data_IF_578225289992
#
_entry.id   IF_578225289992
#
_cell.length_a   1.000
_cell.length_b   1.000
_cell.length_c   1.000
_cell.angle_alpha   90.00
_cell.angle_beta   90.00
_cell.angle_gamma   90.00
#
_symmetry.space_group_name_H-M   'P 1'
#
loop_
_entity.id
_entity.type
_entity.pdbx_description
1 polymer ?
#
# COMPACT_ATOMS: atom_id res chain seq x y z
N UNK A 1 -54.40 10.48 57.24
CA UNK A 1 -52.32 10.59 57.62
C UNK A 1 -52.28 10.29 55.90
N UNK A 2 -51.39 10.82 55.00
CA UNK A 2 -51.22 10.85 53.89
C UNK A 2 -49.97 11.28 53.79
N UNK A 3 -48.73 10.01 53.35
CA UNK A 3 -47.48 10.51 53.72
C UNK A 3 -47.39 11.03 52.06
N UNK A 4 -46.24 12.30 52.03
CA UNK A 4 -45.70 12.60 50.97
C UNK A 4 -45.20 11.75 49.42
N UNK A 5 -45.19 11.36 48.78
CA UNK A 5 -44.26 10.64 48.10
C UNK A 5 -43.25 11.87 47.44
N UNK A 6 -41.63 11.52 47.89
CA UNK A 6 -40.78 12.18 47.60
C UNK A 6 -40.83 12.64 45.92
N UNK A 7 -40.74 13.41 45.58
CA UNK A 7 -40.61 13.67 44.20
C UNK A 7 -39.41 12.68 43.46
N UNK A 8 -38.81 12.13 42.52
CA UNK A 8 -38.03 11.70 42.33
C UNK A 8 -37.23 12.55 41.38
N UNK A 9 -35.82 12.95 42.01
CA UNK A 9 -34.79 13.75 40.78
C UNK A 9 -34.85 13.60 39.87
N UNK A 10 -35.09 13.70 38.04
CA UNK A 10 -34.69 13.55 37.08
C UNK A 10 -33.11 13.44 37.25
N UNK A 11 -32.79 12.42 36.66
CA UNK A 11 -30.82 12.67 36.41
C UNK A 11 -30.62 13.32 35.71
N UNK A 12 -29.79 14.52 35.23
CA UNK A 12 -29.94 15.18 34.25
C UNK A 12 -28.46 14.05 33.41
N UNK A 13 -29.10 13.74 32.15
CA UNK A 13 -28.24 12.68 31.23
C UNK A 13 -26.98 13.87 31.22
N UNK A 14 -25.88 13.47 31.28
CA UNK A 14 -24.71 14.36 30.48
C UNK A 14 -24.87 14.26 29.20
N UNK A 15 -24.65 15.64 28.38
CA UNK A 15 -24.81 15.78 27.16
C UNK A 15 -23.59 14.84 26.73
N UNK A 16 -23.50 13.99 26.11
CA UNK A 16 -22.35 13.38 25.18
C UNK A 16 -21.77 14.66 23.96
N UNK A 17 -20.07 15.19 24.56
CA UNK A 17 -20.14 15.85 23.35
C UNK A 17 -19.31 15.50 22.51
N UNK A 18 -19.92 15.53 20.94
CA UNK A 18 -19.80 15.10 20.25
C UNK A 18 -18.27 16.16 19.34
N UNK A 19 -17.63 15.22 19.59
CA UNK A 19 -16.44 15.77 18.32
C UNK A 19 -16.76 15.84 16.84
N UNK A 20 -16.51 16.96 16.12
CA UNK A 20 -16.60 16.83 14.82
C UNK A 20 -15.22 16.22 14.32
N UNK A 21 -15.16 15.11 13.35
CA UNK A 21 -13.66 14.94 12.67
C UNK A 21 -14.03 15.04 11.13
N UNK A 22 -12.51 15.21 10.76
CA UNK A 22 -12.65 15.33 9.19
C UNK A 22 -12.27 14.31 8.73
N UNK A 23 -12.86 12.97 8.78
CA UNK A 23 -12.45 11.84 7.85
C UNK A 23 -12.48 11.71 6.18
N UNK A 24 -11.27 11.14 5.76
CA UNK A 24 -10.98 10.99 4.56
C UNK A 24 -12.28 10.05 4.04
N UNK A 25 -12.72 10.93 2.88
CA UNK A 25 -13.89 9.95 2.07
C UNK A 25 -13.30 8.74 1.30
N UNK A 26 -12.26 8.63 1.21
CA UNK A 26 -11.26 7.70 0.04
C UNK A 26 -11.00 6.72 1.04
N UNK A 27 -11.76 5.14 0.77
CA UNK A 27 -11.39 4.00 1.06
C UNK A 27 -10.28 3.15 0.00
N UNK A 28 -9.20 3.12 0.20
CA UNK A 28 -8.53 1.83 -0.44
C UNK A 28 -8.92 0.74 -0.18
N UNK A 29 -9.58 0.00 -1.58
CA UNK A 29 -10.60 -1.28 -1.55
C UNK A 29 -9.22 -2.04 -2.52
N UNK A 30 -9.33 -3.63 -2.37
CA UNK A 30 -8.67 -4.56 -3.32
C UNK A 30 -9.38 -4.67 -4.17
N UNK A 31 -9.23 -5.14 -5.55
CA UNK A 31 -10.02 -5.95 -6.17
C UNK A 31 -10.16 -7.21 -6.13
N UNK A 32 -11.36 -7.43 -6.33
CA UNK A 32 -11.77 -9.09 -5.69
C UNK A 32 -11.22 -9.97 -6.56
N UNK A 33 -10.63 -11.07 -6.60
CA UNK A 33 -10.32 -12.17 -7.60
C UNK A 33 -11.13 -13.12 -7.89
N UNK A 34 -11.13 -13.32 -9.04
CA UNK A 34 -12.04 -14.58 -9.04
C UNK A 34 -11.36 -15.97 -8.50
N UNK A 35 -12.20 -16.99 -8.04
CA UNK A 35 -11.52 -18.22 -7.68
C UNK A 35 -10.73 -18.88 -8.24
N UNK A 36 -10.87 -18.90 -10.22
CA UNK A 36 -10.05 -19.74 -11.16
C UNK A 36 -8.81 -18.90 -11.02
N UNK A 37 -9.25 -17.33 -11.18
CA UNK A 37 -7.47 -16.54 -10.89
C UNK A 37 -6.51 -16.98 -9.86
N UNK A 38 -7.16 -17.12 -8.38
CA UNK A 38 -6.97 -18.08 -7.38
C UNK A 38 -5.91 -18.90 -7.52
N UNK A 39 -6.52 -20.08 -7.84
CA UNK A 39 -5.94 -21.57 -8.09
C UNK A 39 -5.26 -21.55 -9.47
N UNK A 40 -5.08 -20.93 -10.53
CA UNK A 40 -4.04 -20.61 -11.31
C UNK A 40 -3.09 -19.90 -10.62
N UNK A 41 -2.98 -18.65 -9.84
CA UNK A 41 -1.81 -18.30 -9.28
C UNK A 41 -1.66 -18.91 -7.69
N UNK A 42 -2.01 -19.92 -7.20
CA UNK A 42 -1.83 -20.92 -6.47
C UNK A 42 -1.30 -21.86 -6.67
N UNK A 43 -0.95 -22.53 -8.18
CA UNK A 43 -0.60 -23.56 -8.56
C UNK A 43 0.48 -23.30 -9.29
N UNK A 44 0.35 -22.37 -10.38
CA UNK A 44 1.73 -21.70 -11.12
C UNK A 44 2.57 -21.30 -10.05
N UNK A 45 2.87 -20.82 -9.16
CA UNK A 45 3.91 -20.42 -7.93
C UNK A 45 4.13 -21.30 -7.22
N UNK A 46 3.00 -22.16 -6.78
CA UNK A 46 3.75 -23.69 -6.19
C UNK A 46 4.67 -24.38 -6.60
N UNK A 47 4.27 -24.45 -8.05
CA UNK A 47 5.22 -25.47 -8.89
C UNK A 47 6.49 -24.76 -9.75
N UNK A 48 6.13 -23.47 -10.08
CA UNK A 48 7.34 -22.86 -9.93
C UNK A 48 8.96 -22.59 -8.96
N UNK A 49 7.84 -22.65 -7.35
CA UNK A 49 9.06 -22.55 -6.53
C UNK A 49 9.48 -24.32 -6.06
N UNK A 50 8.58 -25.28 -6.22
CA UNK A 50 9.40 -26.48 -6.40
C UNK A 50 10.28 -26.80 -7.45
N UNK A 51 10.20 -26.52 -9.06
CA UNK A 51 11.51 -26.33 -9.55
C UNK A 51 12.43 -26.00 -9.60
N UNK A 52 12.34 -24.51 -9.19
CA UNK A 52 13.07 -23.83 -8.55
C UNK A 52 14.18 -24.09 -7.79
N UNK A 53 13.67 -24.87 -6.46
CA UNK A 53 14.38 -25.44 -5.33
C UNK A 53 14.57 -24.17 -4.53
N UNK A 54 13.82 -23.18 -4.26
CA UNK A 54 14.01 -21.82 -3.42
C UNK A 54 13.35 -22.15 -2.45
N UNK A 55 13.96 -23.06 -0.71
CA UNK A 55 14.00 -23.54 0.20
C UNK A 55 14.69 -22.43 1.40
N UNK A 56 13.81 -22.08 2.17
CA UNK A 56 14.45 -21.52 3.46
C UNK A 56 15.26 -22.95 4.80
N UNK A 57 16.09 -22.80 4.47
CA UNK A 57 16.14 -24.26 5.41
C UNK A 57 16.48 -23.59 7.13
N UNK A 58 15.70 -23.34 7.92
CA UNK A 58 15.91 -23.41 9.61
C UNK A 58 16.17 -24.66 10.15
N UNK A 59 17.70 -24.48 10.69
CA UNK A 59 18.17 -25.38 11.77
C UNK A 59 17.87 -24.19 13.10
N UNK A 60 16.77 -25.28 13.68
CA UNK A 60 16.96 -24.75 15.66
C UNK A 60 17.94 -24.84 16.15
N UNK A 61 18.76 -24.19 15.97
CA UNK A 61 20.07 -23.98 17.00
C UNK A 61 19.44 -23.72 18.20
N UNK A 62 19.82 -24.31 19.03
CA UNK A 62 19.43 -24.20 20.62
C UNK A 62 20.14 -23.17 21.00
N UNK A 63 19.90 -21.50 21.07
CA UNK A 63 21.39 -21.42 20.82
C UNK A 63 20.81 -21.19 22.66
N UNK A 64 21.39 -21.24 23.57
CA UNK A 64 21.88 -21.72 24.98
C UNK A 64 22.02 -19.87 25.24
N UNK A 65 20.73 -19.64 25.63
CA UNK A 65 21.22 -17.74 26.27
C UNK A 65 22.07 -17.68 27.59
N UNK A 66 22.92 -17.57 27.67
CA UNK A 66 23.79 -17.28 29.03
C UNK A 66 25.35 -17.86 29.05
N UNK A 67 26.03 -17.84 28.22
CA UNK A 67 27.54 -17.90 27.80
C UNK A 67 28.51 -17.03 27.40
N UNK A 68 28.09 -15.69 27.77
CA UNK A 68 29.26 -14.63 27.32
C UNK A 68 30.26 -14.78 28.41
N UNK A 69 31.41 -15.95 28.15
CA UNK A 69 31.86 -15.78 28.98
C UNK A 69 32.84 -15.30 28.70
N UNK A 70 33.40 -14.26 29.76
CA UNK A 70 34.67 -13.26 29.74
C UNK A 70 35.93 -13.83 29.19
N UNK A 71 36.70 -13.29 27.62
CA UNK A 71 37.39 -13.36 27.21
C UNK A 71 38.03 -12.14 26.70
N UNK A 72 38.98 -11.50 26.65
CA UNK A 72 39.92 -11.46 27.51
C UNK A 72 40.44 -9.76 28.07
N UNK A 73 40.88 -9.42 29.53
CA UNK A 73 41.27 -8.09 30.30
C UNK A 73 42.76 -8.40 29.28
N UNK A 74 42.83 -7.23 28.30
CA UNK A 74 44.53 -6.48 27.89
C UNK A 74 45.07 -6.27 28.97
N UNK A 75 45.88 -7.18 28.52
CA UNK A 75 47.52 -7.04 29.39
C UNK A 75 48.33 -7.15 28.04
N UNK A 76 49.30 -6.46 28.39
CA UNK A 76 50.05 -5.66 26.83
C UNK A 76 51.77 -6.48 27.35
N UNK A 77 51.91 -7.16 26.65
CA UNK A 77 53.88 -7.32 26.14
C UNK A 77 54.05 -7.73 25.18
N UNK A 78 54.74 -6.40 24.52
CA UNK A 78 55.94 -6.90 23.22
C UNK A 78 56.24 -7.69 22.11
N UNK A 79 56.53 -6.87 20.68
CA UNK A 79 57.43 -7.24 19.95
C UNK A 79 57.22 -8.79 19.54
N UNK A 80 56.68 -8.86 18.00
CA UNK A 80 57.42 -8.90 16.67
C UNK A 80 56.99 -9.69 15.62
N UNK A 81 57.04 -9.03 14.45
CA UNK A 81 56.56 -9.90 13.12
C UNK A 81 58.19 -10.25 12.92
N UNK A 82 58.50 -11.13 11.81
CA UNK A 82 57.52 -11.16 10.40
C UNK A 82 57.49 -12.82 10.39
N UNK A 83 56.12 -13.44 9.60
CA UNK A 83 56.87 -14.35 8.16
C UNK A 83 55.15 -14.92 8.09
N UNK A 84 55.57 -14.78 6.00
CA UNK A 84 54.29 -15.24 5.24
C UNK A 84 53.59 -16.77 5.68
N UNK A 85 52.21 -17.08 5.44
CA UNK A 85 51.80 -18.15 5.04
C UNK A 85 50.56 -17.80 4.61
N UNK A 86 50.97 -18.55 3.05
CA UNK A 86 49.96 -18.35 1.76
C UNK A 86 48.93 -19.60 2.78
N UNK A 87 47.79 -18.93 3.10
CA UNK A 87 45.94 -19.73 3.56
C UNK A 87 45.43 -19.19 1.81
N UNK A 88 45.93 -20.62 1.78
CA UNK A 88 44.46 -20.78 0.66
C UNK A 88 42.90 -20.60 1.28
N UNK A 89 41.86 -20.04 0.67
CA UNK A 89 40.65 -19.38 1.11
C UNK A 89 40.13 -21.03 0.66
N UNK A 90 40.33 -22.26 1.89
CA UNK A 90 38.93 -23.67 2.07
C UNK A 90 37.99 -23.15 2.10
N UNK A 91 37.21 -24.28 1.11
CA UNK A 91 35.50 -23.37 0.87
C UNK A 91 34.76 -23.32 2.47
N UNK A 92 34.19 -22.15 3.09
CA UNK A 92 33.55 -22.27 4.09
C UNK A 92 32.40 -22.90 3.78
N UNK A 93 32.55 -24.13 3.93
CA UNK A 93 30.82 -24.79 4.24
C UNK A 93 30.06 -24.07 4.95
N UNK A 94 28.85 -23.99 4.12
CA UNK A 94 28.06 -22.97 3.91
C UNK A 94 27.07 -23.47 5.67
N UNK A 95 27.44 -22.48 6.42
CA UNK A 95 26.61 -22.94 8.43
C UNK A 95 25.18 -23.30 7.64
N UNK A 96 24.73 -24.14 7.85
CA UNK A 96 23.32 -24.62 7.32
C UNK A 96 21.94 -23.95 7.55
N UNK A 97 22.40 -22.94 7.47
CA UNK A 97 20.74 -22.09 8.05
C UNK A 97 20.79 -20.57 6.95
N UNK A 98 19.74 -20.85 6.27
CA UNK A 98 20.20 -20.02 5.57
C UNK A 98 18.85 -20.04 4.09
N UNK A 99 18.96 -19.74 3.23
CA UNK A 99 18.26 -19.69 1.68
C UNK A 99 18.91 -20.94 1.27
N UNK A 100 18.06 -21.92 0.23
CA UNK A 100 18.96 -22.43 -0.73
C UNK A 100 19.96 -22.01 -1.75
N UNK A 101 19.18 -20.85 -2.39
CA UNK A 101 20.32 -19.92 -3.42
C UNK A 101 19.67 -18.33 -2.82
N UNK A 102 20.92 -17.98 -2.61
CA UNK A 102 20.96 -16.28 -2.46
C UNK A 102 20.39 -15.36 -3.71
N UNK A 103 21.19 -15.55 -4.40
CA UNK A 103 20.77 -14.88 -5.90
C UNK A 103 19.07 -15.01 -6.15
N UNK A 104 18.64 -16.29 -5.98
CA UNK A 104 17.12 -16.39 -6.22
C UNK A 104 16.39 -15.60 -5.38
N UNK A 105 17.00 -15.93 -3.93
CA UNK A 105 16.06 -14.60 -3.09
C UNK A 105 16.23 -13.88 -3.23
N UNK A 106 17.59 -13.16 -3.66
CA UNK A 106 17.11 -11.29 -3.98
C UNK A 106 16.38 -11.36 -5.00
N UNK A 107 15.90 -11.80 -5.82
CA UNK A 107 15.05 -11.53 -6.79
C UNK A 107 13.62 -11.96 -6.38
N UNK A 108 13.06 -11.71 -5.25
CA UNK A 108 12.10 -11.83 -4.28
C UNK A 108 12.07 -10.49 -3.09
N UNK A 109 10.58 -10.04 -3.03
CA UNK A 109 10.44 -9.49 -2.22
C UNK A 109 9.58 -10.00 -1.26
N UNK A 110 9.63 -10.27 -0.10
CA UNK A 110 8.92 -11.16 1.20
C UNK A 110 8.65 -10.59 1.98
N UNK A 111 7.24 -10.36 2.37
CA UNK A 111 7.06 -9.70 3.63
C UNK A 111 6.63 -7.28 3.08
N UNK A 112 5.95 -7.40 4.08
CA UNK A 112 5.60 -6.15 3.82
C UNK A 112 6.31 -5.25 3.67
N UNK A 113 7.29 -5.17 4.49
CA UNK A 113 8.10 -4.06 4.51
C UNK A 113 9.31 -4.14 3.38
N UNK A 114 9.80 -5.08 2.37
CA UNK A 114 10.31 -5.80 1.37
C UNK A 114 9.95 -5.13 0.35
N UNK A 115 8.58 -5.71 0.18
CA UNK A 115 7.34 -4.85 -0.71
C UNK A 115 7.42 -3.31 -0.67
N UNK A 116 6.82 -2.86 -0.06
CA UNK A 116 6.94 -1.64 0.18
C UNK A 116 8.48 -0.76 -0.07
N UNK A 117 9.47 -1.52 0.27
CA UNK A 117 10.95 -0.77 -0.39
C UNK A 117 11.18 -0.89 -1.83
N UNK A 118 10.64 -1.74 -2.38
CA UNK A 118 10.64 -2.60 -3.69
C UNK A 118 9.31 -1.40 -4.77
N UNK A 119 8.76 -1.46 -4.01
CA UNK A 119 7.44 -0.32 -4.68
C UNK A 119 8.01 1.34 -4.75
N UNK A 120 8.58 1.52 -3.32
CA UNK A 120 9.34 2.84 -3.49
C UNK A 120 10.69 3.26 -4.05
N UNK A 121 11.22 2.46 -4.39
CA UNK A 121 12.21 1.79 -5.12
C UNK A 121 12.05 1.77 -6.78
N UNK A 122 11.04 1.64 -7.35
CA UNK A 122 10.52 0.72 -8.93
C UNK A 122 11.06 -0.29 -8.47
N UNK A 123 11.21 -0.95 -8.02
CA UNK A 123 12.46 -2.49 -8.29
C UNK A 123 11.32 -3.57 -8.47
N UNK A 124 9.56 -3.20 -8.67
CA UNK A 124 8.83 -4.83 -8.44
C UNK A 124 8.06 -4.85 -9.55
N UNK A 125 7.75 -5.36 -10.70
CA UNK A 125 7.25 -6.21 -11.72
C UNK A 125 5.44 -6.43 -10.91
N UNK A 126 4.79 -7.53 -10.44
CA UNK A 126 4.24 -7.59 -9.71
C UNK A 126 3.96 -7.61 -7.90
N UNK A 127 2.86 -7.20 -7.25
CA UNK A 127 2.83 -7.50 -6.11
C UNK A 127 1.60 -8.52 -5.65
N UNK A 128 1.81 -9.45 -4.73
CA UNK A 128 0.68 -9.98 -4.43
C UNK A 128 0.58 -9.95 -3.23
N UNK A 129 -0.75 -9.76 -1.98
CA UNK A 129 -1.04 -9.85 -0.89
C UNK A 129 -1.94 -10.54 -0.29
N UNK A 130 -1.62 -11.47 0.64
CA UNK A 130 -2.29 -11.86 1.19
C UNK A 130 -3.81 -11.65 2.10
N UNK A 131 -5.07 -12.13 2.23
CA UNK A 131 -6.12 -11.74 2.31
C UNK A 131 -6.09 -12.21 4.57
N UNK A 132 -5.14 -12.86 5.06
CA UNK A 132 -5.41 -13.21 6.33
C UNK A 132 -4.57 -11.91 6.71
N UNK A 133 -3.91 -11.13 6.55
CA UNK A 133 -3.41 -10.07 7.01
C UNK A 133 -4.35 -9.03 8.01
N UNK A 134 -4.12 -8.95 9.60
CA UNK A 134 -5.15 -7.75 10.26
C UNK A 134 -3.95 -7.13 10.71
N UNK A 135 -3.85 -5.89 11.33
CA UNK A 135 -5.53 -4.71 10.28
C UNK A 135 -5.01 -5.01 8.83
N UNK A 136 -6.26 -4.50 8.42
CA UNK A 136 -6.20 -3.81 7.01
C UNK A 136 -5.63 -3.36 6.86
N UNK A 137 -5.26 -1.62 7.45
CA UNK A 137 -4.30 -0.77 7.04
C UNK A 137 -2.95 -0.85 6.88
N UNK A 138 -2.62 -2.57 7.19
CA UNK A 138 -1.00 -3.03 7.11
C UNK A 138 -1.25 -3.34 5.28
N UNK A 139 -2.06 -3.08 4.93
CA UNK A 139 -1.67 -3.40 3.26
C UNK A 139 -2.58 -2.38 2.40
N UNK A 140 -3.37 -1.35 3.03
CA UNK A 140 -3.94 -0.69 2.53
C UNK A 140 -2.62 0.39 1.66
N UNK A 141 -2.15 0.92 2.47
CA UNK A 141 -1.05 1.46 1.47
C UNK A 141 -0.30 0.92 0.59
N UNK A 142 -0.57 -0.41 -0.01
CA UNK A 142 0.24 -1.05 -0.98
C UNK A 142 -0.34 -0.95 -2.13
N UNK A 143 -1.65 -0.24 -2.26
CA UNK A 143 -3.16 0.15 -3.30
C UNK A 143 -2.17 1.21 -4.33
N UNK A 144 -2.45 2.57 -3.02
CA UNK A 144 -1.88 3.94 -4.12
C UNK A 144 -0.14 3.64 -4.44
N UNK A 145 0.49 3.20 -4.06
CA UNK A 145 2.07 3.04 -3.95
C UNK A 145 2.19 2.13 -5.19
N UNK A 146 1.44 1.00 -5.71
CA UNK A 146 1.51 0.06 -6.99
C UNK A 146 1.05 1.74 -8.05
N UNK A 147 -0.08 1.60 -7.81
CA UNK A 147 -1.01 2.29 -8.45
C UNK A 147 0.38 3.43 -9.07
N UNK A 148 0.48 4.23 -8.31
CA UNK A 148 2.23 5.38 -8.45
C UNK A 148 3.23 4.85 -9.65
N UNK A 149 3.20 3.94 -9.37
CA UNK A 149 4.34 3.03 -10.38
C UNK A 149 4.34 2.12 -11.15
N UNK A 150 2.45 2.48 -11.44
CA UNK A 150 2.19 1.28 -12.78
C UNK A 150 2.28 -0.11 -12.09
N UNK A 151 2.18 -0.65 -11.14
CA UNK A 151 2.74 -2.08 -10.75
C UNK A 151 1.13 -2.79 -10.62
N UNK A 152 1.05 -4.07 -11.11
CA UNK A 152 0.00 -4.67 -10.84
C UNK A 152 -0.29 -5.21 -9.49
N UNK A 153 -1.27 -5.24 -8.66
CA UNK A 153 -0.95 -5.45 -7.55
C UNK A 153 -2.56 -6.18 -7.12
N UNK A 154 -2.14 -7.83 -6.28
CA UNK A 154 -3.65 -8.36 -6.24
C UNK A 154 -3.84 -8.67 -4.79
N UNK A 155 -4.74 -8.83 -4.31
CA UNK A 155 -5.01 -9.26 -3.43
C UNK A 155 -5.63 -11.03 -3.19
N UNK A 156 -4.60 -11.62 -2.96
CA UNK A 156 -4.92 -13.57 -2.89
C UNK A 156 -5.51 -14.24 -1.40
N UNK A 157 -6.86 -14.74 -1.61
CA UNK A 157 -6.99 -15.41 -0.49
C UNK A 157 -6.01 -16.19 -0.06
N UNK A 158 -5.24 -16.92 1.00
CA UNK A 158 -5.13 -18.38 1.19
C UNK A 158 -3.56 -18.48 0.74
N UNK A 159 -3.16 -17.25 0.23
CA UNK A 159 -1.42 -16.92 -0.55
C UNK A 159 -0.51 -17.72 0.65
N UNK A 160 -0.72 -17.21 1.92
CA UNK A 160 0.40 -17.46 3.08
C UNK A 160 -0.04 -19.58 3.08
N UNK A 161 -1.19 -19.74 3.27
CA UNK A 161 -1.21 -21.60 3.25
C UNK A 161 -0.83 -22.11 2.14
N UNK A 162 -0.84 -21.85 1.20
CA UNK A 162 -0.52 -22.31 -0.18
C UNK A 162 1.38 -22.39 -0.28
N UNK A 163 1.93 -20.96 0.32
CA UNK A 163 3.21 -20.58 -0.28
C UNK A 163 4.04 -20.62 0.96
N UNK A 164 3.66 -20.68 2.20
CA UNK A 164 4.69 -20.86 3.20
C UNK A 164 5.55 -22.16 3.62
N UNK A 165 4.70 -22.98 2.55
CA UNK A 165 5.24 -24.33 2.84
C UNK A 165 5.98 -24.72 1.89
N UNK A 166 5.78 -24.37 1.09
CA UNK A 166 6.83 -24.08 -0.42
C UNK A 166 8.19 -23.84 -0.22
N UNK A 167 8.15 -22.78 0.75
CA UNK A 167 9.41 -21.15 0.95
C UNK A 167 9.94 -21.80 1.62
N UNK A 168 9.44 -22.64 3.25
CA UNK A 168 9.92 -22.81 4.11
C UNK A 168 9.92 -21.83 5.53
N UNK A 169 8.81 -21.05 5.30
CA UNK A 169 8.54 -19.91 5.90
C UNK A 169 7.40 -20.67 6.62
N UNK A 170 6.97 -19.70 7.91
CA UNK A 170 5.99 -19.82 8.40
C UNK A 170 4.77 -18.92 8.40
N UNK A 171 4.82 -17.77 7.18
CA UNK A 171 3.95 -17.41 6.81
C UNK A 171 4.36 -16.26 5.66
N UNK A 172 3.72 -16.02 4.31
CA UNK A 172 4.05 -15.42 3.37
C UNK A 172 2.95 -14.30 3.19
N UNK A 173 2.79 -13.03 4.29
CA UNK A 173 2.11 -12.00 3.73
C UNK A 173 1.63 -11.05 2.72
N UNK A 174 2.70 -10.83 2.09
CA UNK A 174 3.04 -10.11 0.67
C UNK A 174 4.21 -10.70 0.62
N UNK A 175 4.00 -10.87 -1.38
CA UNK A 175 5.10 -11.15 -2.18
C UNK A 175 5.28 -10.27 -2.92
N UNK A 176 6.49 -9.96 -3.69
CA UNK A 176 7.07 -8.98 -4.78
C UNK A 176 8.33 -9.78 -5.61
N UNK A 177 7.71 -9.88 -6.90
CA UNK A 177 8.74 -10.03 -8.17
C UNK A 177 9.40 -8.66 -8.13
N UNK A 178 10.83 -8.90 -8.44
CA UNK A 178 11.87 -7.80 -8.66
C UNK A 178 11.52 -7.86 -9.98
N UNK A 179 12.01 -6.93 -10.89
CA UNK A 179 12.09 -5.98 -12.44
C UNK A 179 13.44 -7.65 -12.85
N UNK A 180 13.67 -7.62 -12.05
CA UNK A 180 15.94 -7.91 -12.61
C UNK A 180 15.18 -9.40 -11.73
N UNK A 181 14.19 -10.18 -12.51
CA UNK A 181 14.03 -11.93 -11.69
C UNK A 181 14.28 -12.80 -12.63
N UNK A 182 14.90 -13.03 -13.89
CA UNK A 182 14.78 -13.62 -14.76
C UNK A 182 14.72 -14.96 -14.75
N UNK A 183 14.50 -15.75 -13.40
CA UNK A 183 13.88 -16.96 -13.14
C UNK A 183 12.58 -17.11 -13.01
N UNK A 184 11.83 -16.21 -12.54
CA UNK A 184 10.49 -15.54 -12.71
C UNK A 184 9.71 -15.28 -13.57
N UNK A 185 10.73 -14.62 -14.76
CA UNK A 185 9.86 -13.72 -15.49
C UNK A 185 8.61 -14.29 -16.74
N UNK A 186 9.14 -15.34 -16.54
CA UNK A 186 7.36 -16.05 -17.26
C UNK A 186 6.33 -16.72 -16.29
N UNK A 187 6.42 -16.91 -15.14
CA UNK A 187 5.20 -16.69 -14.04
C UNK A 187 4.61 -15.39 -14.05
N UNK A 188 5.68 -14.28 -14.25
CA UNK A 188 4.86 -12.89 -13.95
C UNK A 188 4.26 -12.98 -14.68
N UNK A 189 5.14 -13.17 -16.42
CA UNK A 189 4.05 -12.52 -17.58
C UNK A 189 2.99 -13.66 -17.83
N UNK A 190 2.46 -14.56 -17.23
CA UNK A 190 1.25 -15.63 -17.52
C UNK A 190 0.32 -14.87 -16.36
N UNK A 191 0.64 -14.50 -15.29
CA UNK A 191 -0.05 -13.47 -14.27
C UNK A 191 -0.40 -11.83 -14.71
N UNK A 192 0.70 -11.63 -14.92
CA UNK A 192 -0.01 -10.12 -14.92
C UNK A 192 -1.24 -9.74 -15.95
N UNK A 193 -0.82 -10.31 -17.03
CA UNK A 193 -2.44 -10.15 -17.83
C UNK A 193 -3.45 -10.34 -17.08
N UNK A 194 -3.68 -11.49 -16.17
CA UNK A 194 -4.99 -11.89 -16.06
C UNK A 194 -5.37 -11.13 -14.54
N UNK A 195 -4.49 -10.12 -13.83
CA UNK A 195 -4.76 -9.56 -12.74
C UNK A 195 -5.05 -7.97 -13.21
N UNK A 196 -6.34 -8.02 -11.88
CA UNK A 196 -7.49 -7.20 -12.29
C UNK A 196 -6.44 -6.04 -11.55
N UNK A 197 -6.65 -4.21 -12.66
CA UNK A 197 -5.68 -3.52 -11.85
C UNK A 197 -6.31 -2.88 -10.85
N UNK A 198 -5.94 -2.17 -10.00
CA UNK A 198 -6.39 -1.04 -8.67
C UNK A 198 -6.15 -0.55 -9.37
N UNK A 199 -7.72 0.32 -8.64
CA UNK A 199 -8.00 1.65 -9.11
C UNK A 199 -8.14 2.51 -7.66
N UNK A 200 -7.95 3.97 -8.24
CA UNK A 200 -7.37 4.72 -7.00
C UNK A 200 -8.10 6.11 -7.34
N UNK A 201 -9.22 6.18 -6.89
CA UNK A 201 -10.17 7.27 -7.27
C UNK A 201 -9.75 9.06 -7.82
N UNK A 202 -8.59 9.28 -6.85
CA UNK A 202 -7.86 10.53 -6.97
C UNK A 202 -6.13 10.51 -7.70
N UNK A 203 -6.29 9.13 -7.84
CA UNK A 203 -5.20 8.90 -8.96
C UNK A 203 -5.57 8.89 -10.51
N UNK A 204 -6.33 9.28 -10.92
CA UNK A 204 -6.53 9.33 -12.29
C UNK A 204 -5.22 8.99 -13.01
N UNK A 205 -5.60 7.73 -14.09
CA UNK A 205 -4.34 7.64 -15.15
C UNK A 205 -4.02 8.51 -15.77
N UNK A 206 -3.00 9.30 -16.25
CA UNK A 206 -3.05 10.18 -17.25
C UNK A 206 -3.57 10.18 -18.47
N UNK A 207 -4.91 10.67 -18.71
CA UNK A 207 -5.31 10.89 -20.02
C UNK A 207 -4.34 10.89 -21.13
N UNK A 208 -3.87 9.65 -22.11
CA UNK A 208 -2.72 9.16 -23.04
C UNK A 208 -2.75 8.31 -23.41
N UNK A 209 -3.27 6.92 -22.75
CA UNK A 209 -3.13 5.41 -23.90
C UNK A 209 -4.22 4.51 -23.52
N UNK A 210 -5.07 5.08 -24.51
CA UNK A 210 -6.31 4.39 -24.89
C UNK A 210 -7.06 5.08 -26.00
N UNK A 211 -6.58 4.37 -27.25
CA UNK A 211 -6.91 4.59 -28.37
C UNK A 211 -6.76 5.96 -29.34
N UNK A 212 -5.71 5.35 -30.33
CA UNK A 212 -5.42 6.27 -31.68
C UNK A 212 -6.47 6.26 -32.22
N UNK A 213 -7.16 7.86 -32.62
CA UNK A 213 -7.74 7.89 -33.72
C UNK A 213 -7.67 9.71 -33.94
N UNK A 214 -7.11 9.47 -34.93
CA UNK A 214 -6.68 11.05 -35.45
C UNK A 214 -8.14 10.99 -36.50
N UNK A 215 -8.90 12.33 -36.57
CA UNK A 215 -9.66 13.16 -37.13
C UNK A 215 -9.48 14.45 -37.07
N UNK A 216 -8.90 15.42 -37.37
CA UNK A 216 -9.18 16.49 -37.42
C UNK A 216 -10.74 17.21 -38.08
N UNK A 217 -11.24 18.23 -37.51
CA UNK A 217 -11.92 19.28 -38.03
C UNK A 217 -12.00 20.47 -37.45
N UNK A 218 -11.34 21.45 -37.74
CA UNK A 218 -11.13 23.04 -37.70
C UNK A 218 -12.59 23.66 -38.03
N UNK A 219 -13.18 24.59 -37.40
CA UNK A 219 -14.05 25.33 -38.09
C UNK A 219 -14.23 26.79 -37.31
N UNK A 220 -13.89 27.78 -37.46
CA UNK A 220 -13.98 29.41 -37.26
C UNK A 220 -15.24 29.47 -37.80
N UNK A 221 -16.28 30.33 -37.45
CA UNK A 221 -15.91 31.90 -36.74
C UNK A 221 -17.31 32.55 -36.13
N UNK A 222 -17.08 33.83 -35.34
CA UNK A 222 -18.14 35.26 -35.27
C UNK A 222 -19.55 34.84 -34.90
N UNK A 223 -19.72 35.23 -33.93
CA UNK A 223 -21.50 36.17 -33.96
C UNK A 223 -21.63 36.92 -32.41
N UNK A 224 -21.10 38.64 -32.38
CA UNK A 224 -21.46 39.37 -31.37
C UNK A 224 -22.98 39.52 -31.32
N UNK A 225 -23.10 40.19 -30.28
CA UNK A 225 -22.88 40.74 -28.47
C UNK A 225 -24.57 41.07 -28.04
N UNK A 226 -25.00 40.96 -26.83
CA UNK A 226 -24.87 42.14 -26.41
C UNK A 226 -25.65 41.77 -24.48
N UNK A 227 -24.90 42.08 -23.68
CA UNK A 227 -25.36 42.96 -22.35
C UNK A 227 -26.15 42.19 -21.49
N UNK A 228 -25.76 41.42 -20.35
CA UNK A 228 -25.67 42.32 -18.89
C UNK A 228 -25.57 41.74 -17.84
N UNK A 229 -24.33 43.07 -16.54
CA UNK A 229 -24.75 42.63 -15.08
C UNK A 229 -23.80 41.56 -14.48
N UNK A 230 -23.32 41.28 -13.50
CA UNK A 230 -22.66 40.94 -12.42
C UNK A 230 -21.40 40.50 -11.91
N UNK A 231 -21.00 41.82 -11.47
CA UNK A 231 -18.82 41.81 -11.70
C UNK A 231 -19.21 40.81 -10.08
N UNK A 232 -18.31 39.48 -10.13
CA UNK A 232 -17.18 38.80 -9.24
C UNK A 232 -15.94 38.62 -10.02
N UNK A 233 -15.15 38.92 -9.19
CA UNK A 233 -13.60 39.13 -9.75
C UNK A 233 -13.43 38.30 -10.77
N UNK A 234 -12.99 37.75 -11.79
CA UNK A 234 -11.87 36.66 -12.40
C UNK A 234 -10.59 36.61 -12.14
N UNK A 235 -9.81 35.32 -12.14
CA UNK A 235 -8.73 35.47 -11.60
C UNK A 235 -8.24 35.76 -13.27
N UNK A 236 -7.35 35.81 -12.89
CA UNK A 236 -6.20 36.42 -14.30
C UNK A 236 -5.34 35.20 -15.10
N UNK A 237 -5.60 34.96 -16.38
CA UNK A 237 -5.25 34.20 -17.00
C UNK A 237 -3.67 34.45 -17.68
N UNK A 238 -2.78 33.39 -16.77
CA UNK A 238 -1.61 33.54 -17.18
C UNK A 238 -1.28 33.07 -18.44
N UNK A 239 0.36 33.84 -18.78
CA UNK A 239 0.24 33.68 -20.58
C UNK A 239 1.05 32.26 -21.27
N UNK A 240 0.78 31.96 -22.56
CA UNK A 240 1.36 31.02 -22.82
C UNK A 240 2.53 30.37 -22.92
N UNK A 241 3.04 29.49 -22.27
CA UNK A 241 4.03 28.45 -22.07
C UNK A 241 4.37 27.78 -20.89
N UNK A 242 3.37 27.05 -20.07
CA UNK A 242 3.50 26.28 -19.00
C UNK A 242 2.56 25.12 -19.09
N UNK A 243 3.32 23.42 -18.88
CA UNK A 243 2.91 22.60 -19.37
C UNK A 243 1.23 21.89 -18.85
N UNK A 244 0.20 22.19 -19.23
CA UNK A 244 -1.50 22.08 -19.04
C UNK A 244 -1.19 21.28 -17.63
N UNK A 245 -1.57 21.51 -16.68
CA UNK A 245 -2.11 20.79 -15.27
C UNK A 245 -3.34 19.62 -15.69
N UNK A 246 -3.49 18.88 -15.61
CA UNK A 246 -4.16 18.18 -15.60
C UNK A 246 -5.61 18.48 -14.94
N UNK A 247 -6.54 19.13 -15.30
CA UNK A 247 -8.28 19.18 -15.37
C UNK A 247 -8.44 18.90 -13.86
N UNK A 248 -8.38 19.21 -12.93
CA UNK A 248 -8.53 18.13 -11.44
C UNK A 248 -10.52 18.20 -11.32
N UNK A 249 -11.03 17.30 -11.87
CA UNK A 249 -12.37 16.72 -11.30
C UNK A 249 -12.49 16.60 -10.00
N UNK A 250 -13.31 17.84 -9.10
CA UNK A 250 -13.68 17.60 -8.31
C UNK A 250 -14.81 17.02 -7.92
N UNK A 251 -14.59 15.86 -7.37
CA UNK A 251 -15.61 15.28 -6.40
C UNK A 251 -16.22 16.01 -5.18
N UNK A 252 -17.46 16.35 -5.42
CA UNK A 252 -18.44 16.51 -4.40
C UNK A 252 -18.61 16.15 -2.90
N UNK A 253 -17.60 16.29 -1.89
CA UNK A 253 -17.87 15.91 -0.58
C UNK A 253 -19.21 15.92 -0.04
N UNK A 254 -19.79 14.53 0.44
CA UNK A 254 -20.74 14.39 0.87
C UNK A 254 -20.91 14.43 2.20
N UNK A 255 -21.22 15.55 3.47
CA UNK A 255 -21.23 15.75 3.98
C UNK A 255 -22.26 14.82 5.24
N UNK A 256 -21.43 14.08 5.99
CA UNK A 256 -22.34 12.59 6.60
C UNK A 256 -22.84 13.34 7.58
N UNK A 257 -22.12 14.22 8.11
CA UNK A 257 -23.09 14.84 9.65
C UNK A 257 -22.34 16.52 9.95
N UNK A 258 -23.39 17.05 9.73
CA UNK A 258 -23.86 18.56 10.35
C UNK A 258 -23.91 18.52 12.01
N UNK A 259 -22.83 18.42 13.14
CA UNK A 259 -22.91 18.77 14.08
C UNK A 259 -22.66 20.23 14.22
N UNK A 260 -23.76 21.03 15.09
CA UNK A 260 -24.46 21.88 15.53
C UNK A 260 -22.98 22.54 16.59
N UNK A 261 -22.12 23.71 16.32
CA UNK A 261 -21.10 23.91 17.49
C UNK A 261 -21.97 24.77 18.88
N UNK A 262 -21.47 23.66 19.92
CA UNK A 262 -22.67 23.92 21.05
C UNK A 262 -22.46 25.72 21.67
N UNK A 263 -21.25 26.38 21.42
CA UNK A 263 -20.39 27.40 22.21
C UNK A 263 -20.96 28.66 21.21
N UNK A 264 -21.84 28.25 19.60
CA UNK A 264 -22.24 29.39 18.81
C UNK A 264 -23.64 29.73 19.37
N UNK A 265 -24.04 31.16 19.97
CA UNK A 265 -25.20 31.23 20.41
C UNK A 265 -25.83 31.88 18.39
N UNK A 266 -27.06 30.84 18.18
CA UNK A 266 -27.90 31.11 17.50
C UNK A 266 -28.86 32.53 17.27
N UNK A 267 -28.80 33.54 16.62
CA UNK A 267 -30.06 34.58 16.55
C UNK A 267 -31.15 33.82 16.17
N UNK A 268 -32.62 34.01 16.86
CA UNK A 268 -33.88 33.36 15.99
C UNK A 268 -33.98 33.58 15.07
N UNK A 269 -34.19 32.91 14.21
CA UNK A 269 -35.11 33.20 12.91
C UNK A 269 -35.87 34.63 12.92
N UNK A 270 -36.36 35.24 11.92
CA UNK A 270 -36.78 36.24 12.13
C UNK A 270 -38.16 35.84 11.53
N UNK A 271 -39.01 35.45 12.06
CA UNK A 271 -40.84 35.27 11.51
C UNK A 271 -40.91 36.21 10.12
N UNK A 272 -41.07 35.40 9.13
CA UNK A 272 -41.30 36.33 8.06
C UNK A 272 -43.02 36.52 8.53
N UNK A 273 -43.38 37.61 8.23
CA UNK A 273 -44.90 38.04 8.72
C UNK A 273 -45.27 37.55 6.88
N UNK A 274 -46.71 36.68 7.06
CA UNK A 274 -47.45 36.35 5.74
C UNK A 274 -47.56 37.70 5.69
N UNK A 275 -47.70 38.09 5.12
CA UNK A 275 -48.58 39.55 4.02
C UNK A 275 -49.84 38.48 2.81
#
# INVERSE_FOLDING_TARGET
MATQTKAAKKSKKKSIPTKTSLNSPFDYRWSSVNSDLMHFIHTTLKDRFLEIGLHKKEIKVFRTWGKRKKLGKREEIRESLPAKMDVQPTPVEPSGQGWTDVSLRKQLAIGINEVTKGLERNELCLVLVCNSVKPKHMTQHLIPLSKTRSVPACQVPRLSENLAGALGLKCVLALGFKRDAPAFADTVAAIVPKVPSVDVIWLSPPAGKAGESVEDHEKEEMGEREQARGQKRKLEETPPGTPVLPSSSLQPLKVKRIVPNPSKIRKPKKKKMKQ
#
